data_IF_809995143372
#
_entry.id   IF_809995143372
#
_cell.length_a   1.000
_cell.length_b   1.000
_cell.length_c   1.000
_cell.angle_alpha   90.00
_cell.angle_beta   90.00
_cell.angle_gamma   90.00
#
_symmetry.space_group_name_H-M   'P 1'
#
loop_
_entity.id
_entity.type
_entity.pdbx_description
1 polymer ?
#
# COMPACT_ATOMS: atom_id res chain seq x y z
N UNK A 1 2.35 17.67 12.99
CA UNK A 1 1.67 15.97 12.43
C UNK A 1 0.54 15.88 13.71
N UNK A 2 0.38 16.78 14.12
CA UNK A 2 -0.94 16.86 15.12
C UNK A 2 -2.38 16.08 15.07
N UNK A 3 -2.49 16.64 13.72
CA UNK A 3 -3.99 16.14 13.20
C UNK A 3 -3.60 14.87 12.30
N UNK A 4 -2.70 13.94 12.41
CA UNK A 4 -2.65 12.43 11.51
C UNK A 4 -2.73 11.77 12.44
N UNK A 5 -3.99 10.87 11.57
CA UNK A 5 -4.97 10.02 13.09
C UNK A 5 -3.83 8.99 12.49
N UNK A 6 -2.74 8.66 11.55
CA UNK A 6 -2.02 7.41 11.46
C UNK A 6 -0.96 7.71 13.49
N UNK A 7 -0.48 9.19 13.06
CA UNK A 7 0.53 9.52 13.64
C UNK A 7 0.80 9.38 15.00
N UNK A 8 -1.54 9.50 15.36
CA UNK A 8 -1.70 9.41 16.65
C UNK A 8 -1.81 8.37 17.16
N UNK A 9 -2.48 7.44 16.11
CA UNK A 9 -2.57 5.61 16.20
C UNK A 9 -0.91 5.08 16.98
N UNK A 10 -0.11 5.23 16.52
CA UNK A 10 1.39 5.19 15.88
C UNK A 10 1.90 5.45 17.78
N UNK A 11 1.41 6.97 18.02
CA UNK A 11 1.61 7.45 19.46
C UNK A 11 0.89 6.94 20.44
N UNK A 12 -0.43 5.62 20.02
CA UNK A 12 -1.13 5.48 20.88
C UNK A 12 -2.37 6.33 21.26
N UNK A 13 -2.07 7.65 20.82
CA UNK A 13 -3.56 8.16 21.58
C UNK A 13 -4.70 8.02 20.95
N UNK A 14 -4.74 7.20 19.98
CA UNK A 14 -5.86 6.26 19.30
C UNK A 14 -5.89 5.10 19.16
N UNK A 15 -6.94 4.06 19.90
CA UNK A 15 -6.88 2.80 19.91
C UNK A 15 -6.67 2.11 18.50
N UNK A 16 -6.19 1.10 18.51
CA UNK A 16 -6.14 0.73 17.00
C UNK A 16 -5.87 -1.10 17.17
N UNK A 17 -6.06 -1.93 16.17
CA UNK A 17 -5.68 -3.22 16.31
C UNK A 17 -4.44 -3.68 16.03
N UNK A 18 -3.47 -3.38 16.87
CA UNK A 18 -2.12 -3.77 16.07
C UNK A 18 -1.79 -5.13 15.98
N UNK A 19 -0.59 -5.47 14.83
CA UNK A 19 -1.05 -6.74 14.31
C UNK A 19 0.25 -7.23 14.39
N UNK A 20 1.46 -5.79 14.04
CA UNK A 20 3.26 -5.83 13.99
C UNK A 20 3.70 -4.56 14.35
N UNK A 21 4.66 -4.12 14.94
CA UNK A 21 5.13 -3.21 15.11
C UNK A 21 6.48 -3.29 15.57
N UNK A 22 7.64 -2.26 14.61
CA UNK A 22 9.07 -2.55 15.26
C UNK A 22 9.28 -1.00 14.87
N UNK A 23 11.13 -0.60 15.05
CA UNK A 23 11.39 0.57 15.11
C UNK A 23 10.95 1.60 14.00
N UNK A 24 10.44 0.64 12.42
CA UNK A 24 10.81 1.73 11.37
C UNK A 24 8.96 1.60 11.33
N UNK A 25 7.90 0.50 11.31
CA UNK A 25 6.08 0.28 10.78
C UNK A 25 5.56 0.22 12.06
N UNK A 26 4.00 0.42 11.60
CA UNK A 26 3.37 0.20 12.31
C UNK A 26 2.74 -0.51 11.51
N UNK A 27 1.76 -1.78 11.83
CA UNK A 27 0.67 -2.39 11.11
C UNK A 27 -0.09 -3.03 11.91
N UNK A 28 -1.21 -2.65 11.40
CA UNK A 28 -2.75 -2.74 12.24
C UNK A 28 -3.90 -2.54 11.27
N UNK A 29 -5.42 -3.40 11.74
CA UNK A 29 -6.54 -3.82 11.22
C UNK A 29 -7.01 -2.62 10.39
N UNK A 30 -7.50 -2.53 9.23
CA UNK A 30 -8.30 -1.76 8.54
C UNK A 30 -9.69 -1.87 8.98
N UNK A 31 -10.21 -0.85 10.15
CA UNK A 31 -12.24 -1.01 10.51
C UNK A 31 -12.87 -1.65 9.76
N UNK A 32 -12.84 -1.18 8.16
CA UNK A 32 -14.14 -1.24 7.45
C UNK A 32 -13.72 -3.36 6.99
N UNK A 33 -12.80 -3.82 7.11
CA UNK A 33 -12.28 -5.03 6.78
C UNK A 33 -12.99 -5.27 5.58
N UNK A 34 -12.50 -4.60 4.29
CA UNK A 34 -13.14 -5.25 3.22
C UNK A 34 -12.79 -6.35 2.65
N UNK A 35 -12.24 -7.44 3.33
CA UNK A 35 -11.89 -9.30 3.66
C UNK A 35 -11.72 -9.31 5.14
N UNK A 36 -11.68 -10.18 5.60
CA UNK A 36 -11.05 -10.23 7.27
C UNK A 36 -9.64 -10.39 6.88
N UNK A 37 -9.05 -9.69 7.95
CA UNK A 37 -7.85 -9.94 7.99
C UNK A 37 -7.16 -8.41 7.09
N UNK A 38 -7.72 -7.73 6.76
CA UNK A 38 -7.73 -6.44 5.55
C UNK A 38 -6.56 -5.03 6.62
N UNK A 39 -5.19 -5.48 6.96
CA UNK A 39 -4.57 -4.88 7.19
C UNK A 39 -3.80 -4.01 6.47
N UNK A 40 -3.21 -2.59 7.56
CA UNK A 40 -2.73 -1.45 6.56
C UNK A 40 -1.26 -1.82 7.47
N UNK A 41 -0.12 -1.13 6.62
CA UNK A 41 1.23 -0.68 7.32
C UNK A 41 1.50 0.30 6.88
N UNK A 42 2.34 0.79 7.96
CA UNK A 42 2.47 2.30 7.86
C UNK A 42 3.34 2.56 8.14
N UNK A 43 4.80 3.51 7.84
CA UNK A 43 5.92 3.79 8.01
C UNK A 43 5.71 4.86 9.19
N UNK A 44 6.73 4.70 10.04
CA UNK A 44 6.10 5.48 11.67
C UNK A 44 7.09 6.80 11.73
N UNK A 45 7.38 6.81 10.49
CA UNK A 45 8.39 8.08 9.83
C UNK A 45 6.65 9.03 8.83
N UNK A 46 6.32 9.99 9.42
CA UNK A 46 5.29 10.68 8.23
C UNK A 46 5.62 10.83 7.51
N UNK A 47 5.26 10.38 5.96
CA UNK A 47 5.49 10.47 4.84
C UNK A 47 4.10 10.65 4.32
N UNK A 48 3.89 11.47 3.30
CA UNK A 48 2.46 11.61 2.99
C UNK A 48 2.21 10.65 1.73
N UNK A 49 3.33 10.12 0.99
CA UNK A 49 2.36 9.19 -0.12
C UNK A 49 3.96 8.83 -0.47
N UNK A 50 3.71 8.08 -1.82
CA UNK A 50 5.20 7.30 -2.42
C UNK A 50 6.29 8.42 -3.02
N UNK A 51 5.59 9.61 -3.28
CA UNK A 51 6.58 10.56 -4.12
C UNK A 51 7.83 11.55 -2.94
N UNK A 52 7.66 11.32 -1.64
CA UNK A 52 8.49 11.86 -0.67
C UNK A 52 9.15 10.40 -0.09
N UNK A 53 9.27 9.23 -0.37
CA UNK A 53 10.03 8.11 -0.07
C UNK A 53 11.48 8.30 -0.45
N UNK A 54 12.50 8.22 0.16
CA UNK A 54 13.54 8.08 0.20
C UNK A 54 14.04 6.46 -0.08
N UNK A 55 15.36 5.79 -1.00
CA UNK A 55 15.49 4.51 -0.90
C UNK A 55 15.59 3.83 -0.07
N UNK A 56 16.46 4.82 1.08
CA UNK A 56 16.40 4.03 2.80
C UNK A 56 14.95 3.44 2.99
N UNK A 57 14.06 4.50 3.16
CA UNK A 57 13.03 4.64 3.92
C UNK A 57 12.38 3.34 3.13
N UNK A 58 11.96 3.28 1.92
CA UNK A 58 11.76 2.22 0.97
C UNK A 58 11.97 1.23 1.35
N UNK A 59 12.93 1.20 1.09
CA UNK A 59 13.67 -0.08 1.78
C UNK A 59 13.23 -0.88 3.15
N UNK A 60 13.20 -0.15 4.14
CA UNK A 60 12.88 -0.14 4.90
C UNK A 60 11.14 -0.87 5.55
N UNK A 61 10.56 -0.02 4.81
CA UNK A 61 8.70 0.11 5.17
C UNK A 61 8.17 -1.42 4.26
N UNK A 62 9.01 -1.25 2.71
CA UNK A 62 8.60 -1.92 1.89
C UNK A 62 8.97 -3.30 2.15
N UNK A 63 10.44 -3.95 2.65
CA UNK A 63 11.02 -4.80 2.91
C UNK A 63 10.31 -5.50 4.46
N UNK A 64 9.17 -5.21 4.93
CA UNK A 64 8.35 -5.52 5.82
C UNK A 64 7.14 -5.92 5.36
N UNK A 65 6.46 -5.64 4.29
CA UNK A 65 5.76 -6.09 3.63
C UNK A 65 5.36 -7.57 3.42
N UNK A 66 5.82 -8.72 2.90
CA UNK A 66 5.99 -10.04 2.93
C UNK A 66 5.80 -10.53 4.22
N UNK A 67 6.77 -10.27 5.63
CA UNK A 67 6.67 -10.69 6.71
C UNK A 67 5.36 -10.46 7.05
N UNK A 68 4.80 -9.20 6.71
CA UNK A 68 3.06 -9.16 7.31
C UNK A 68 2.10 -9.97 6.35
N UNK A 69 1.95 -10.01 5.33
CA UNK A 69 2.00 -10.95 4.15
C UNK A 69 1.65 -12.09 4.40
N UNK A 70 3.08 -13.10 4.86
CA UNK A 70 3.21 -14.08 4.94
C UNK A 70 2.10 -14.69 6.49
N UNK A 71 2.33 -14.00 7.50
CA UNK A 71 1.98 -14.29 8.73
C UNK A 71 0.26 -14.04 8.49
N UNK A 72 -0.19 -13.21 7.70
CA UNK A 72 -1.65 -13.44 6.95
C UNK A 72 -2.24 -14.60 7.04
N UNK A 73 -1.25 -15.20 5.38
CA UNK A 73 -1.34 -16.56 5.00
C UNK A 73 -1.22 -17.16 6.40
N UNK A 74 -0.65 -17.31 6.98
CA UNK A 74 -0.60 -18.47 8.15
C UNK A 74 -1.27 -18.69 9.55
N UNK A 75 -2.05 -17.31 9.79
CA UNK A 75 -3.29 -17.60 10.42
C UNK A 75 -4.55 -17.85 9.86
N UNK A 76 -4.72 -17.23 8.83
CA UNK A 76 -5.67 -17.38 8.19
C UNK A 76 -5.39 -18.55 6.98
N UNK A 77 -5.70 -19.84 6.98
CA UNK A 77 -5.15 -20.66 5.83
C UNK A 77 -5.77 -20.63 4.73
N UNK A 78 -7.44 -20.54 4.96
CA UNK A 78 -8.39 -20.57 3.85
C UNK A 78 -7.45 -18.95 2.54
N UNK A 79 -6.95 -17.96 2.92
CA UNK A 79 -6.32 -17.41 2.02
C UNK A 79 -6.16 -17.97 0.70
N UNK A 80 -6.63 -17.35 -0.57
CA UNK A 80 -5.83 -17.80 -1.50
C UNK A 80 -5.03 -17.00 -2.14
N UNK A 81 -4.95 -15.55 -1.55
CA UNK A 81 -4.51 -14.69 -2.66
C UNK A 81 -4.84 -13.27 -1.86
N UNK A 82 -3.55 -12.13 -2.12
CA UNK A 82 -3.90 -11.12 -1.62
C UNK A 82 -3.98 -10.39 -2.23
N UNK A 83 -4.02 -9.03 -2.05
CA UNK A 83 -4.25 -7.57 -3.25
C UNK A 83 -3.04 -6.77 -2.40
N UNK A 84 -1.85 -6.09 -2.54
CA UNK A 84 -1.15 -5.25 -1.80
C UNK A 84 -1.40 -3.75 -2.66
N UNK A 85 -1.97 -2.99 -2.18
CA UNK A 85 -2.35 -1.80 -2.62
C UNK A 85 -1.72 -0.53 -1.65
N UNK A 86 -1.41 0.77 -2.71
CA UNK A 86 -1.22 1.91 -2.24
C UNK A 86 -1.04 3.19 -2.84
N UNK A 87 -2.21 3.66 -2.00
CA UNK A 87 -2.76 4.69 -2.96
C UNK A 87 -1.93 6.06 -2.61
N UNK A 88 -1.60 6.65 -3.52
CA UNK A 88 -0.98 8.29 -3.83
C UNK A 88 -1.72 9.12 -4.14
N UNK A 89 -2.35 10.11 -3.39
CA UNK A 89 -2.87 11.45 -3.81
C UNK A 89 -3.88 10.95 -3.95
N UNK A 90 -5.01 11.91 -4.18
CA UNK A 90 -6.54 12.19 -4.01
C UNK A 90 -7.42 11.58 -4.81
N UNK A 91 -6.70 11.51 -6.09
CA UNK A 91 -7.31 10.92 -7.61
C UNK A 91 -7.29 9.46 -7.62
N UNK A 92 -6.47 8.87 -6.93
CA UNK A 92 -5.92 7.35 -6.80
C UNK A 92 -6.56 7.09 -5.25
N UNK A 93 -7.35 7.27 -5.07
CA UNK A 93 -8.03 7.25 -4.08
C UNK A 93 -7.48 6.99 -2.45
N UNK A 94 -6.32 8.02 -2.02
CA UNK A 94 -5.76 8.27 -1.08
C UNK A 94 -6.67 8.68 -0.16
N UNK A 95 -7.01 8.48 1.33
CA UNK A 95 -7.81 9.14 2.12
C UNK A 95 -7.42 9.55 3.38
N UNK A 96 -6.42 9.07 3.52
CA UNK A 96 -5.42 9.58 4.69
C UNK A 96 -4.07 9.92 4.38
N UNK A 97 -3.49 10.80 4.60
CA UNK A 97 -2.57 11.23 4.13
C UNK A 97 -1.21 11.55 4.37
N UNK A 98 -1.07 10.12 5.09
CA UNK A 98 -0.04 9.18 5.74
C UNK A 98 0.25 7.86 4.99
N UNK A 99 0.97 7.66 4.32
CA UNK A 99 1.46 6.74 3.51
C UNK A 99 1.12 5.52 3.96
N UNK A 100 0.02 4.75 3.69
CA UNK A 100 0.04 3.33 3.98
C UNK A 100 -0.17 2.28 2.46
N UNK A 101 -0.07 1.00 3.10
CA UNK A 101 -0.12 0.11 2.30
C UNK A 101 -1.37 -0.73 2.84
N UNK A 102 -1.87 -1.40 1.98
CA UNK A 102 -3.22 -2.19 2.35
C UNK A 102 -2.66 -3.54 2.11
N UNK A 103 -2.59 -4.19 2.68
CA UNK A 103 -2.69 -5.66 2.94
C UNK A 103 -4.14 -6.28 2.76
N UNK A 104 -4.75 -6.91 1.14
CA UNK A 104 -5.82 -7.13 1.50
C UNK A 104 -6.21 -8.74 0.96
N UNK A 105 -6.51 -9.82 2.21
CA UNK A 105 -6.40 -11.37 1.99
C UNK A 105 -7.57 -11.45 1.02
N UNK A 106 -7.51 -12.37 -0.08
CA UNK A 106 -8.51 -12.88 -0.95
C UNK A 106 -8.88 -14.56 -0.34
N UNK A 107 -10.17 -14.42 -0.27
CA UNK A 107 -10.59 -16.12 0.02
C UNK A 107 -11.18 -16.35 -1.14
N UNK A 108 -11.80 -15.77 -2.03
CA UNK A 108 -12.67 -16.34 -3.65
C UNK A 108 -12.84 -14.82 -4.37
N UNK A 109 -12.80 -15.20 -5.70
CA UNK A 109 -13.15 -14.13 -6.58
C UNK A 109 -14.33 -13.55 -6.53
N UNK A 110 -15.37 -13.95 -5.53
CA UNK A 110 -16.41 -13.40 -5.07
C UNK A 110 -16.06 -12.42 -3.62
N UNK A 111 -15.23 -11.97 -3.63
CA UNK A 111 -15.54 -11.05 -2.34
C UNK A 111 -15.75 -9.71 -2.59
N UNK A 112 -16.23 -8.72 -1.19
CA UNK A 112 -17.15 -7.87 -2.31
C UNK A 112 -15.49 -6.43 -2.21
N UNK A 113 -14.71 -6.99 -3.13
CA UNK A 113 -13.71 -6.05 -3.96
C UNK A 113 -13.59 -6.65 -5.24
N UNK A 114 -12.59 -5.29 -5.93
CA UNK A 114 -12.69 -5.65 -7.53
C UNK A 114 -11.82 -4.69 -7.46
N UNK A 115 -11.00 -5.13 -8.68
CA UNK A 115 -10.01 -4.19 -9.34
C UNK A 115 -10.26 -3.97 -10.82
N UNK A 116 -10.67 -2.83 -11.42
CA UNK A 116 -11.03 -2.75 -12.50
C UNK A 116 -9.59 -1.91 -13.37
N UNK A 117 -9.63 -2.68 -14.57
CA UNK A 117 -8.31 -2.02 -15.24
C UNK A 117 -9.22 -1.81 -17.25
N UNK A 118 -8.80 -0.61 -17.59
CA UNK A 118 -9.40 -0.58 -18.92
C UNK A 118 -8.73 -1.33 -19.73
N UNK A 119 -9.05 -1.53 -20.71
CA UNK A 119 -8.07 -2.14 -22.22
C UNK A 119 -7.85 -1.08 -22.57
N UNK A 120 -6.67 0.01 -22.76
CA UNK A 120 -6.55 0.52 -24.35
C UNK A 120 -5.28 0.32 -25.32
N UNK A 121 -5.03 -0.93 -25.11
CA UNK A 121 -4.13 -1.31 -25.98
C UNK A 121 -3.70 -1.26 -27.39
N UNK A 122 -5.07 -0.55 -28.21
CA UNK A 122 -5.29 -0.21 -29.70
C UNK A 122 -4.67 1.55 -29.64
N UNK A 123 -4.96 2.07 -28.61
CA UNK A 123 -5.06 3.53 -28.38
C UNK A 123 -3.31 4.02 -29.01
N UNK A 124 -2.33 3.05 -28.77
CA UNK A 124 -1.13 3.20 -28.94
C UNK A 124 -0.30 2.35 -29.66
N UNK A 125 0.35 3.29 -30.85
CA UNK A 125 0.95 2.16 -31.66
C UNK A 125 2.45 2.45 -30.53
N UNK A 126 2.92 0.83 -31.67
CA UNK A 126 4.41 0.75 -31.18
C UNK A 126 5.37 2.06 -30.51
N UNK A 127 5.15 2.90 -31.82
CA UNK A 127 6.23 4.18 -31.63
C UNK A 127 6.03 4.75 -30.17
N UNK A 128 4.23 4.95 -30.69
CA UNK A 128 3.75 6.05 -29.12
C UNK A 128 4.18 4.96 -27.75
N UNK A 129 4.57 3.78 -28.07
CA UNK A 129 4.69 3.03 -26.74
C UNK A 129 5.94 3.01 -26.32
N UNK A 130 7.27 3.21 -27.34
CA UNK A 130 8.62 3.39 -27.04
C UNK A 130 8.66 4.74 -26.87
N UNK A 131 8.09 5.83 -27.67
CA UNK A 131 8.25 7.46 -26.97
C UNK A 131 7.97 7.57 -25.53
N UNK A 132 6.88 6.83 -25.09
CA UNK A 132 6.39 6.77 -23.43
C UNK A 132 7.67 5.61 -22.74
N UNK A 133 8.02 4.84 -23.46
CA UNK A 133 9.09 4.40 -22.24
C UNK A 133 10.33 5.45 -21.92
N UNK A 134 10.63 5.83 -23.15
CA UNK A 134 12.19 6.51 -23.39
C UNK A 134 11.91 7.76 -22.47
N UNK A 135 10.61 8.45 -22.54
CA UNK A 135 10.23 9.29 -21.67
C UNK A 135 10.37 9.29 -20.10
N UNK A 136 9.98 8.21 -19.74
CA UNK A 136 9.67 7.54 -18.64
C UNK A 136 11.11 7.46 -17.96
N UNK A 137 12.07 6.37 -19.14
CA UNK A 137 13.48 6.17 -18.80
C UNK A 137 14.29 6.94 -18.26
N UNK A 138 14.28 8.27 -19.17
CA UNK A 138 15.12 9.63 -19.26
C UNK A 138 15.38 9.89 -17.57
N UNK A 139 13.74 10.15 -17.28
CA UNK A 139 13.31 10.38 -16.07
C UNK A 139 14.20 9.30 -14.62
N UNK A 140 14.21 8.62 -15.09
CA UNK A 140 14.68 7.36 -14.13
C UNK A 140 16.45 7.73 -13.83
N UNK A 141 16.93 7.96 -15.11
CA UNK A 141 17.88 8.30 -14.66
C UNK A 141 18.39 9.30 -13.84
N UNK A 142 17.46 10.46 -14.09
CA UNK A 142 17.66 11.53 -13.41
C UNK A 142 17.24 11.81 -11.85
N UNK A 143 16.97 10.68 -11.69
CA UNK A 143 16.24 10.56 -10.33
C UNK A 143 17.01 10.00 -9.38
#
# INVERSE_FOLDING_TARGET
>A
MTDCIFCKIINQEIPSYKVYEDDKVYAFLDITQVTKGHTLLVPKKHVTDIFEYDPALAGEVFARVPKVAQALEKAFPEIEGMNIINNNKEVAYQSVFHSHIHLIPRYSKEDDFSIHFGNHQEAYSSEQMQEIAEKIAKQVANT
#
